data_IF_427109198146
#
_entry.id   IF_427109198146
#
_cell.length_a   1.000
_cell.length_b   1.000
_cell.length_c   1.000
_cell.angle_alpha   90.00
_cell.angle_beta   90.00
_cell.angle_gamma   90.00
#
_symmetry.space_group_name_H-M   'P 1'
#
loop_
_entity.id
_entity.type
_entity.pdbx_description
1 polymer ?
#
# COMPACT_ATOMS: atom_id res chain seq x y z
N UNK A 1 -6.84 9.56 27.48
CA UNK A 1 -8.11 9.60 27.16
C UNK A 1 -8.63 8.04 27.95
N UNK A 2 -8.48 7.24 27.41
CA UNK A 2 -8.39 5.37 27.71
C UNK A 2 -7.20 4.67 27.03
N UNK A 3 -6.65 4.70 28.26
CA UNK A 3 -5.10 3.95 27.97
C UNK A 3 -5.38 2.67 27.44
N UNK A 4 -6.24 2.05 28.29
CA UNK A 4 -6.51 0.48 28.52
C UNK A 4 -7.02 -0.02 27.25
N UNK A 5 -7.77 0.84 26.31
CA UNK A 5 -8.43 0.62 25.12
C UNK A 5 -7.19 0.05 24.29
N UNK A 6 -6.12 -0.21 23.93
CA UNK A 6 -5.26 -0.26 23.23
C UNK A 6 -4.84 -1.93 23.87
N UNK A 7 -4.97 -2.55 24.85
CA UNK A 7 -5.50 -3.81 24.89
C UNK A 7 -6.20 -4.71 24.98
N UNK A 8 -7.64 -3.78 24.56
CA UNK A 8 -9.24 -4.81 24.53
C UNK A 8 -9.32 -4.72 23.09
N UNK A 9 -8.53 -4.40 21.84
CA UNK A 9 -8.61 -4.09 20.52
C UNK A 9 -7.35 -4.81 19.96
N UNK A 10 -7.86 -5.61 18.93
CA UNK A 10 -6.30 -5.73 18.16
C UNK A 10 -5.64 -4.70 17.43
N UNK A 11 -6.21 -3.41 16.99
CA UNK A 11 -5.76 -2.48 17.01
C UNK A 11 -6.16 -1.25 17.58
N UNK A 12 -5.66 0.28 17.59
CA UNK A 12 -6.77 1.72 17.71
C UNK A 12 -6.70 2.08 15.75
N UNK A 13 -6.65 1.49 15.09
CA UNK A 13 -7.13 1.98 14.04
C UNK A 13 -8.29 1.07 12.95
N UNK A 14 -9.07 1.02 13.57
CA UNK A 14 -10.54 0.30 13.15
C UNK A 14 -11.72 0.80 13.17
N UNK A 15 -12.49 0.31 12.42
CA UNK A 15 -13.70 1.11 12.26
C UNK A 15 -14.90 1.48 13.62
N UNK A 16 -14.91 0.79 14.41
CA UNK A 16 -15.32 0.43 15.37
C UNK A 16 -14.89 1.34 16.30
N UNK A 17 -13.69 1.46 16.28
CA UNK A 17 -12.94 2.24 17.70
C UNK A 17 -13.03 3.70 17.23
N UNK A 18 -12.83 3.84 16.15
CA UNK A 18 -12.80 5.09 15.55
C UNK A 18 -14.25 5.85 15.81
N UNK A 19 -15.47 4.99 15.73
CA UNK A 19 -16.85 4.98 15.73
C UNK A 19 -16.82 5.20 17.51
N UNK A 20 -16.79 4.78 18.09
CA UNK A 20 -16.87 4.47 19.77
C UNK A 20 -16.28 6.12 20.39
N UNK A 21 -14.68 6.30 19.78
CA UNK A 21 -14.18 7.34 20.29
C UNK A 21 -14.82 8.97 19.69
N UNK A 22 -15.23 8.70 18.48
CA UNK A 22 -16.39 10.07 17.99
C UNK A 22 -17.41 10.09 18.90
N UNK A 23 -18.22 9.57 19.35
CA UNK A 23 -19.19 9.59 20.06
C UNK A 23 -18.78 9.44 21.72
N UNK A 24 -17.99 9.08 22.35
CA UNK A 24 -17.58 9.11 23.69
C UNK A 24 -15.81 8.90 23.90
N UNK A 25 -15.06 10.11 23.70
CA UNK A 25 -13.38 10.25 23.62
C UNK A 25 -12.88 9.87 24.48
N UNK A 26 -13.39 9.40 25.47
CA UNK A 26 -12.80 8.70 26.63
C UNK A 26 -13.48 7.63 27.76
N UNK A 27 -12.82 7.43 28.40
CA UNK A 27 -13.10 6.12 29.78
C UNK A 27 -14.23 6.73 30.36
N UNK A 28 -14.10 8.27 30.77
CA UNK A 28 -15.44 8.56 31.61
C UNK A 28 -16.60 8.43 30.54
N UNK A 29 -16.51 9.07 29.29
CA UNK A 29 -17.72 8.56 28.63
C UNK A 29 -18.01 7.57 27.99
N UNK A 30 -17.15 6.54 27.91
CA UNK A 30 -17.36 5.01 27.50
C UNK A 30 -18.35 4.73 28.71
N UNK A 31 -17.70 4.79 30.10
CA UNK A 31 -18.42 4.07 31.54
C UNK A 31 -19.36 4.61 31.90
N UNK A 32 -19.87 5.93 31.57
CA UNK A 32 -21.55 6.19 31.53
C UNK A 32 -22.30 6.02 30.19
N UNK A 33 -21.81 5.44 29.64
CA UNK A 33 -22.57 4.86 28.13
C UNK A 33 -23.76 4.46 28.56
N UNK A 34 -24.80 4.43 27.71
CA UNK A 34 -26.09 3.57 28.06
C UNK A 34 -25.29 2.43 27.15
N UNK A 35 -25.84 0.88 28.10
CA UNK A 35 -24.94 -0.14 27.70
C UNK A 35 -25.77 -0.81 26.28
N UNK A 36 -27.07 -0.29 25.94
CA UNK A 36 -27.85 -0.68 24.86
C UNK A 36 -27.10 0.13 23.54
N UNK A 37 -26.86 1.52 23.26
CA UNK A 37 -26.49 2.40 23.09
C UNK A 37 -25.28 2.18 22.17
N UNK A 38 -24.41 1.89 23.02
CA UNK A 38 -22.65 1.10 23.11
C UNK A 38 -22.75 0.30 22.16
N UNK A 39 -23.81 -1.09 22.43
CA UNK A 39 -23.78 -2.22 22.39
C UNK A 39 -24.31 -2.23 20.58
N UNK A 40 -25.58 -1.36 20.16
CA UNK A 40 -25.34 -1.58 18.75
C UNK A 40 -24.23 -0.38 18.10
N UNK A 41 -23.80 0.69 18.48
CA UNK A 41 -22.76 1.74 18.18
C UNK A 41 -22.00 0.26 17.58
N UNK A 42 -21.48 -0.67 18.34
CA UNK A 42 -20.47 -1.41 18.29
C UNK A 42 -20.69 -2.68 17.57
N UNK A 43 -21.93 -3.33 17.80
CA UNK A 43 -21.95 -4.31 17.01
C UNK A 43 -22.66 -3.79 14.96
N UNK A 44 -22.47 -2.86 15.33
CA UNK A 44 -23.31 -1.94 13.92
C UNK A 44 -21.90 -1.64 13.14
N UNK A 45 -21.34 -1.00 13.23
CA UNK A 45 -19.55 -0.98 12.86
C UNK A 45 -19.05 -2.25 12.88
N UNK A 46 -19.15 -2.79 13.38
CA UNK A 46 -18.01 -4.15 13.57
C UNK A 46 -18.21 -5.30 12.59
N UNK A 47 -19.74 -4.87 12.06
CA UNK A 47 -20.10 -5.92 11.45
C UNK A 47 -21.05 -7.55 12.14
N UNK A 48 -20.99 -7.10 13.74
CA UNK A 48 -21.96 -8.18 14.44
C UNK A 48 -20.14 -8.64 15.74
N UNK A 49 -19.21 -7.96 14.84
CA UNK A 49 -18.04 -8.77 16.02
C UNK A 49 -17.69 -8.58 17.63
N UNK A 50 -18.03 -7.20 17.75
CA UNK A 50 -17.90 -6.41 18.84
C UNK A 50 -19.61 -6.23 19.67
N UNK A 51 -19.90 -7.27 20.10
CA UNK A 51 -21.38 -7.35 20.47
C UNK A 51 -21.26 -6.77 22.52
N UNK A 52 -22.35 -7.84 22.90
CA UNK A 52 -22.55 -6.91 24.45
C UNK A 52 -21.92 -7.20 25.12
N UNK A 53 -21.20 -8.60 25.23
CA UNK A 53 -19.70 -8.92 25.73
C UNK A 53 -18.72 -8.30 25.87
N UNK A 54 -18.63 -7.13 24.37
CA UNK A 54 -17.05 -6.57 24.28
C UNK A 54 -18.21 -5.54 24.97
N UNK A 55 -18.89 -4.54 24.80
CA UNK A 55 -19.29 -3.67 25.09
C UNK A 55 -19.39 -3.78 26.96
N UNK A 56 -19.56 -4.33 27.69
CA UNK A 56 -19.36 -4.50 29.27
C UNK A 56 -17.90 -4.54 29.02
N UNK A 57 -16.78 -5.36 28.68
CA UNK A 57 -15.65 -5.43 29.03
C UNK A 57 -14.97 -3.94 28.86
N UNK A 58 -15.35 -3.30 27.57
CA UNK A 58 -14.90 -1.70 27.68
C UNK A 58 -15.44 -0.94 28.37
N UNK A 59 -16.83 -0.80 28.54
CA UNK A 59 -17.31 -0.33 29.73
C UNK A 59 -16.31 -0.56 31.14
N UNK A 60 -16.15 -1.97 31.54
CA UNK A 60 -15.72 -2.24 33.41
C UNK A 60 -14.13 -1.75 33.10
N UNK A 61 -13.65 -1.57 32.13
CA UNK A 61 -12.18 -1.34 31.56
C UNK A 61 -12.28 0.28 31.99
N UNK A 62 -13.19 1.34 31.31
CA UNK A 62 -13.23 2.51 31.38
C UNK A 62 -13.64 2.79 32.75
N UNK A 63 -14.16 2.17 33.69
CA UNK A 63 -14.75 2.64 35.08
C UNK A 63 -14.05 2.41 35.84
N UNK A 64 -12.50 1.52 35.93
CA UNK A 64 -11.38 1.20 36.43
C UNK A 64 -9.99 2.19 35.54
N UNK A 65 -10.13 2.66 34.68
CA UNK A 65 -9.38 3.62 33.94
C UNK A 65 -8.82 4.60 34.69
N UNK A 66 -7.33 4.62 34.47
CA UNK A 66 -6.16 5.70 34.70
C UNK A 66 -6.36 7.05 33.85
N UNK A 67 -7.47 6.76 33.15
CA UNK A 67 -7.36 8.12 31.50
C UNK A 67 -8.11 9.26 32.33
N UNK A 68 -7.10 9.99 31.81
CA UNK A 68 -7.57 11.95 32.29
C UNK A 68 -8.82 12.30 31.26
N UNK A 69 -9.61 12.77 32.06
CA UNK A 69 -11.04 13.63 31.27
C UNK A 69 -10.34 15.17 30.94
N UNK A 70 -9.94 15.03 29.69
CA UNK A 70 -9.18 16.67 29.31
C UNK A 70 -10.21 16.84 27.84
N UNK A 71 -11.19 17.93 28.22
CA UNK A 71 -11.76 18.21 27.11
C UNK A 71 -11.63 18.71 26.07
N UNK A 72 -10.07 19.64 25.96
CA UNK A 72 -9.61 20.41 24.54
C UNK A 72 -9.00 18.67 23.97
N UNK A 73 -8.35 17.92 24.93
CA UNK A 73 -8.28 16.45 23.99
C UNK A 73 -8.94 15.40 23.19
N UNK A 74 -10.36 15.94 24.16
CA UNK A 74 -11.25 14.65 23.79
C UNK A 74 -11.65 15.95 22.27
N UNK A 75 -11.55 16.87 22.20
CA UNK A 75 -12.71 17.50 20.63
C UNK A 75 -11.38 17.20 19.98
N UNK A 76 -10.12 17.29 20.08
CA UNK A 76 -8.86 17.22 19.69
C UNK A 76 -9.15 15.86 18.64
N UNK A 77 -9.33 14.75 19.40
CA UNK A 77 -9.31 13.43 18.77
C UNK A 77 -10.34 13.07 18.25
N UNK A 78 -11.91 13.66 18.01
CA UNK A 78 -12.93 13.99 17.43
C UNK A 78 -12.48 14.25 16.71
N UNK A 79 -11.83 15.44 16.17
CA UNK A 79 -11.41 16.42 14.73
C UNK A 79 -10.48 15.38 14.35
N UNK A 80 -9.36 14.94 15.09
CA UNK A 80 -8.35 14.03 14.25
C UNK A 80 -9.09 12.83 13.17
N UNK A 81 -10.19 12.15 14.01
CA UNK A 81 -10.83 10.71 13.72
C UNK A 81 -11.74 11.30 12.71
N UNK A 82 -12.59 12.77 12.20
CA UNK A 82 -12.82 13.18 11.34
C UNK A 82 -12.40 13.35 10.33
N UNK A 83 -11.25 13.69 10.46
CA UNK A 83 -10.20 13.98 9.11
C UNK A 83 -9.43 12.75 8.51
N UNK A 84 -9.15 11.49 9.31
CA UNK A 84 -8.69 10.75 9.33
C UNK A 84 -10.18 10.07 7.84
N UNK A 85 -11.73 9.68 8.79
CA UNK A 85 -12.34 9.44 7.98
C UNK A 85 -13.12 10.22 6.48
N UNK A 86 -12.76 11.65 6.63
CA UNK A 86 -12.68 12.69 5.10
C UNK A 86 -11.68 11.85 4.14
N UNK A 87 -10.43 12.19 4.80
CA UNK A 87 -9.41 11.80 4.10
C UNK A 87 -9.34 10.07 3.30
N UNK A 88 -9.64 9.43 3.97
CA UNK A 88 -10.02 8.15 3.72
C UNK A 88 -10.86 7.92 2.24
N UNK A 89 -11.84 8.42 3.15
CA UNK A 89 -13.10 8.81 1.81
C UNK A 89 -12.60 9.22 0.39
N UNK A 90 -11.99 10.34 0.33
CA UNK A 90 -11.00 11.33 -0.89
C UNK A 90 -10.12 10.41 -1.44
N UNK A 91 -9.52 9.20 -0.72
CA UNK A 91 -8.90 8.36 -1.23
C UNK A 91 -9.93 7.16 -1.97
N UNK A 92 -10.50 6.92 -1.64
CA UNK A 92 -11.48 5.61 -1.90
C UNK A 92 -11.90 6.08 -2.78
N UNK A 93 -12.60 7.30 -3.64
CA UNK A 93 -13.23 8.08 -4.51
C UNK A 93 -11.76 8.25 -5.92
N UNK A 94 -11.21 8.68 -5.02
CA UNK A 94 -9.51 8.76 -6.16
C UNK A 94 -9.63 7.64 -6.70
N UNK A 95 -9.61 6.50 -6.10
CA UNK A 95 -9.16 4.93 -6.38
C UNK A 95 -10.05 4.65 -6.98
N UNK A 96 -11.03 4.41 -6.91
CA UNK A 96 -12.62 4.14 -7.77
C UNK A 96 -11.77 5.30 -9.08
N UNK A 97 -11.84 6.41 -9.64
CA UNK A 97 -11.37 7.02 -10.60
C UNK A 97 -10.41 6.51 -11.55
N UNK A 98 -9.86 6.31 -10.51
CA UNK A 98 -8.68 5.60 -11.66
C UNK A 98 -8.84 3.91 -12.11
N UNK A 99 -9.50 3.46 -11.37
CA UNK A 99 -10.10 2.12 -11.71
C UNK A 99 -10.71 2.09 -13.06
N UNK A 100 -11.50 3.56 -13.15
CA UNK A 100 -12.79 3.38 -14.28
C UNK A 100 -11.89 4.12 -15.29
N UNK A 101 -10.86 4.90 -15.42
CA UNK A 101 -9.92 5.01 -16.23
C UNK A 101 -9.13 3.73 -16.84
N UNK A 102 -8.55 3.34 -16.05
CA UNK A 102 -7.99 1.95 -16.60
C UNK A 102 -8.85 1.07 -16.97
N UNK A 103 -9.58 0.70 -16.51
CA UNK A 103 -11.00 -0.08 -17.42
C UNK A 103 -11.45 0.67 -18.55
N UNK A 104 -11.29 1.80 -19.15
CA UNK A 104 -11.13 2.66 -20.17
C UNK A 104 -10.11 2.24 -21.02
N UNK A 105 -9.07 2.85 -20.44
CA UNK A 105 -7.76 2.14 -21.16
C UNK A 105 -7.24 0.79 -21.90
N UNK A 106 -8.29 -0.01 -21.00
CA UNK A 106 -7.91 -1.26 -21.34
C UNK A 106 -6.63 -2.25 -21.54
N UNK A 107 -5.77 -1.28 -20.61
CA UNK A 107 -4.22 -2.12 -21.25
C UNK A 107 -4.01 -3.00 -20.49
N UNK A 108 -2.99 -4.46 -21.41
CA UNK A 108 -2.38 -5.43 -20.88
C UNK A 108 -1.63 -5.62 -19.61
N UNK A 109 -1.20 -4.14 -18.76
CA UNK A 109 -0.55 -4.16 -18.06
C UNK A 109 -0.83 -5.06 -16.73
N UNK A 110 -2.58 -5.05 -16.15
CA UNK A 110 -3.48 -5.40 -15.63
C UNK A 110 -3.34 -6.48 -15.62
N UNK A 111 -3.44 -7.27 -16.82
CA UNK A 111 -3.15 -9.28 -16.97
C UNK A 111 -2.17 -9.69 -16.26
N UNK A 112 -0.84 -8.80 -15.82
CA UNK A 112 0.31 -9.28 -15.15
C UNK A 112 -0.41 -9.62 -13.46
N UNK A 113 -0.23 -10.84 -12.92
CA UNK A 113 -0.32 -10.85 -11.65
C UNK A 113 0.94 -9.97 -10.76
N UNK A 114 -0.04 -9.41 -9.88
CA UNK A 114 0.66 -9.26 -8.76
C UNK A 114 0.97 -6.90 -9.05
N UNK A 115 0.19 -7.02 -10.41
CA UNK A 115 -0.17 -5.82 -10.77
C UNK A 115 -1.47 -5.15 -10.38
N UNK A 116 -1.76 -4.31 -9.87
CA UNK A 116 -3.42 -3.57 -9.40
C UNK A 116 -3.22 -2.55 -10.03
N UNK A 117 -4.67 -1.91 -10.20
CA UNK A 117 -5.08 -0.58 -11.05
C UNK A 117 -4.15 0.67 -10.65
N UNK A 118 -3.74 0.53 -9.19
CA UNK A 118 -3.19 2.10 -8.81
C UNK A 118 -1.71 2.01 -9.62
N UNK A 119 -1.06 0.99 -9.06
CA UNK A 119 0.58 -0.11 -9.86
C UNK A 119 0.39 0.45 -11.53
N UNK A 120 -0.63 -0.11 -11.82
CA UNK A 120 -0.58 0.22 -13.26
C UNK A 120 -0.60 1.23 -13.59
N UNK A 121 -1.95 1.97 -13.39
CA UNK A 121 -2.14 3.67 -14.10
C UNK A 121 -1.13 4.48 -13.13
N UNK A 122 0.15 4.04 -12.05
CA UNK A 122 0.95 4.76 -12.17
C UNK A 122 2.18 4.70 -13.15
N UNK A 123 2.89 3.35 -13.60
CA UNK A 123 3.35 2.89 -14.37
C UNK A 123 3.16 3.63 -15.99
N UNK A 124 1.72 3.89 -16.76
CA UNK A 124 1.55 3.95 -17.61
C UNK A 124 1.65 5.36 -17.27
N UNK A 125 0.96 6.26 -16.45
CA UNK A 125 1.40 7.65 -16.35
C UNK A 125 2.70 8.09 -16.36
N UNK A 126 3.60 7.96 -15.94
CA UNK A 126 4.99 8.18 -15.81
C UNK A 126 5.70 7.58 -17.06
N UNK A 127 5.40 6.51 -18.21
CA UNK A 127 5.67 6.53 -19.38
C UNK A 127 5.36 6.91 -20.37
N UNK A 128 3.81 7.12 -20.55
CA UNK A 128 2.52 8.10 -21.28
C UNK A 128 3.18 7.11 -22.45
N UNK A 129 3.27 7.36 -23.47
CA UNK A 129 3.10 6.85 -24.94
C UNK A 129 4.65 5.98 -24.94
N UNK A 130 4.44 4.17 -24.59
CA UNK A 130 5.31 3.10 -24.93
C UNK A 130 6.11 3.41 -26.49
N UNK A 131 5.65 4.17 -27.23
CA UNK A 131 6.35 4.67 -28.85
C UNK A 131 7.37 5.56 -28.58
N UNK A 132 7.65 6.57 -27.53
CA UNK A 132 8.69 7.37 -27.52
C UNK A 132 9.99 6.29 -27.23
N UNK A 133 9.71 5.35 -26.80
CA UNK A 133 11.17 4.09 -26.10
C UNK A 133 11.00 3.49 -27.37
N UNK A 134 12.63 3.64 -28.26
CA UNK A 134 12.95 2.20 -28.92
C UNK A 134 13.50 0.87 -28.21
N UNK A 135 13.73 0.74 -26.92
CA UNK A 135 14.15 -0.26 -26.28
C UNK A 135 13.76 -0.10 -24.56
N UNK A 136 12.74 -1.48 -24.15
CA UNK A 136 12.88 -1.59 -22.59
C UNK A 136 13.86 -0.91 -21.68
N UNK A 137 15.08 -1.17 -22.31
CA UNK A 137 16.19 -0.76 -21.75
C UNK A 137 16.21 0.94 -21.26
N UNK A 138 15.87 1.57 -22.31
CA UNK A 138 15.67 3.06 -22.04
C UNK A 138 14.66 3.29 -21.15
N UNK A 139 13.48 2.61 -21.00
CA UNK A 139 12.63 2.76 -20.03
C UNK A 139 13.41 2.59 -18.53
N UNK A 140 13.94 1.58 -18.05
CA UNK A 140 14.51 1.11 -17.26
C UNK A 140 15.88 2.22 -16.71
N UNK A 141 16.26 2.66 -18.35
CA UNK A 141 16.93 3.97 -17.56
C UNK A 141 16.61 5.05 -17.33
N UNK A 142 14.89 5.21 -17.84
CA UNK A 142 14.17 6.30 -17.36
C UNK A 142 13.80 6.19 -15.95
N UNK A 143 13.49 4.87 -15.66
CA UNK A 143 13.06 4.66 -14.02
C UNK A 143 14.20 5.01 -13.43
N UNK A 144 15.45 4.76 -13.57
CA UNK A 144 16.77 5.07 -13.00
C UNK A 144 16.80 3.47 -11.83
N UNK A 145 16.94 2.64 -12.74
CA UNK A 145 17.57 1.45 -12.61
C UNK A 145 18.17 0.99 -13.39
N UNK A 146 19.29 1.80 -14.61
CA UNK A 146 20.31 1.50 -14.91
C UNK A 146 21.98 1.57 -13.43
N UNK A 147 22.74 0.91 -13.90
CA UNK A 147 24.04 1.01 -12.64
C UNK A 147 24.29 1.85 -13.74
N UNK A 148 25.16 3.10 -12.45
CA UNK A 148 26.13 4.32 -13.06
C UNK A 148 27.42 3.71 -13.58
N UNK A 149 27.77 4.22 -15.00
CA UNK A 149 29.30 3.99 -15.46
C UNK A 149 29.75 5.41 -14.70
N UNK A 150 30.55 4.76 -13.74
CA UNK A 150 31.77 5.23 -13.60
C UNK A 150 32.98 4.56 -13.83
N UNK A 151 33.56 5.11 -15.23
CA UNK A 151 34.87 4.58 -15.80
C UNK A 151 35.49 5.70 -15.70
N UNK A 152 36.29 5.75 -13.98
CA UNK A 152 38.04 6.96 -14.39
C UNK A 152 38.60 5.06 -14.72
N UNK A 153 39.69 5.69 -15.76
CA UNK A 153 40.05 5.34 -16.60
C UNK A 153 41.41 4.21 -16.04
N UNK A 154 41.32 4.35 -14.77
CA UNK A 154 42.50 3.65 -13.63
C UNK A 154 41.53 2.54 -13.00
N UNK A 155 40.48 2.85 -12.39
CA UNK A 155 39.31 1.51 -11.98
C UNK A 155 38.62 0.81 -12.18
N UNK A 156 39.11 -0.54 -12.82
CA UNK A 156 38.41 -1.66 -12.86
C UNK A 156 37.83 -2.12 -11.26
N UNK A 157 36.31 -1.65 -11.23
CA UNK A 157 35.55 -2.34 -9.94
C UNK A 157 34.98 -0.97 -9.04
N UNK A 158 34.70 -0.10 -9.50
CA UNK A 158 34.23 0.75 -9.01
C UNK A 158 32.64 0.27 -8.67
N UNK A 159 32.48 0.09 -7.54
CA UNK A 159 30.64 -0.96 -7.14
C UNK A 159 29.74 0.07 -7.78
N UNK A 160 29.10 0.15 -9.01
CA UNK A 160 28.28 0.69 -9.73
C UNK A 160 26.88 0.96 -8.54
N UNK A 161 27.01 2.17 -8.60
CA UNK A 161 25.59 2.78 -7.48
C UNK A 161 24.25 2.87 -8.78
N UNK A 162 23.31 2.70 -7.75
CA UNK A 162 22.03 2.95 -9.19
C UNK A 162 22.17 4.16 -9.77
N UNK A 163 21.53 4.43 -10.71
CA UNK A 163 21.43 5.73 -11.35
C UNK A 163 20.12 6.40 -10.68
N UNK A 164 20.03 7.95 -10.04
CA UNK A 164 18.86 8.29 -9.26
C UNK A 164 18.01 9.68 -10.69
N UNK A 165 18.86 9.66 -11.67
CA UNK A 165 18.72 10.88 -12.62
C UNK A 165 17.10 10.21 -13.37
N UNK A 166 16.67 9.28 -12.82
CA UNK A 166 14.87 8.70 -13.66
C UNK A 166 13.74 9.72 -13.05
N UNK A 167 13.30 9.15 -13.42
CA UNK A 167 11.37 9.38 -12.36
C UNK A 167 11.16 8.29 -11.32
N UNK A 168 11.16 8.76 -10.17
CA UNK A 168 11.14 8.50 -9.00
C UNK A 168 9.86 7.84 -8.43
N UNK A 169 8.67 7.84 -9.34
CA UNK A 169 7.48 7.57 -8.92
C UNK A 169 7.68 6.65 -10.15
N UNK A 170 7.90 6.23 -10.81
CA UNK A 170 8.35 4.83 -12.18
C UNK A 170 8.76 4.00 -11.57
N UNK A 171 9.99 4.15 -10.40
CA UNK A 171 10.75 3.42 -10.08
C UNK A 171 10.02 2.89 -9.01
N UNK A 172 9.41 3.85 -7.93
CA UNK A 172 8.62 3.30 -6.69
C UNK A 172 7.71 2.05 -7.42
N UNK A 173 6.78 2.55 -8.59
CA UNK A 173 5.83 1.47 -9.16
C UNK A 173 6.84 0.41 -9.41
N UNK A 174 7.77 0.32 -10.54
CA UNK A 174 8.18 -0.74 -10.79
C UNK A 174 8.72 -1.92 -10.09
N UNK A 175 9.81 -1.39 -8.48
CA UNK A 175 10.21 -1.68 -7.50
C UNK A 175 8.93 -2.85 -6.61
N UNK A 176 7.65 -2.19 -6.42
CA UNK A 176 6.86 -2.27 -5.41
C UNK A 176 5.51 -3.71 -6.25
N UNK A 177 5.79 -3.25 -7.97
CA UNK A 177 5.17 -4.25 -8.68
C UNK A 177 6.31 -5.59 -9.15
N UNK A 178 7.24 -5.75 -9.02
CA UNK A 178 7.97 -6.52 -9.02
C UNK A 178 8.18 -7.46 -8.10
N UNK A 179 7.79 -6.96 -6.94
CA UNK A 179 7.84 -7.33 -5.24
C UNK A 179 6.61 -8.28 -5.83
N UNK A 180 5.96 -7.92 -5.95
CA UNK A 180 4.16 -8.36 -6.18
C UNK A 180 4.19 -9.79 -7.13
N UNK A 181 4.42 -9.20 -8.18
CA UNK A 181 4.85 -10.00 -9.55
C UNK A 181 5.80 -11.24 -8.89
N UNK A 182 6.44 -11.17 -8.10
CA UNK A 182 7.17 -11.95 -7.69
C UNK A 182 6.85 -13.18 -6.61
N UNK A 183 5.55 -12.47 -6.16
CA UNK A 183 5.19 -13.11 -4.90
C UNK A 183 3.92 -13.78 -5.39
N UNK A 184 3.06 -13.88 -6.58
CA UNK A 184 2.23 -14.39 -7.44
C UNK A 184 1.92 -14.85 -8.65
N UNK A 185 3.30 -14.49 -9.21
CA UNK A 185 4.07 -15.61 -10.32
C UNK A 185 5.40 -16.31 -10.10
N UNK A 186 4.63 -17.63 -10.50
CA UNK A 186 5.91 -18.36 -10.04
C UNK A 186 7.07 -18.38 -11.13
N UNK A 187 7.01 -17.97 -11.82
CA UNK A 187 8.47 -17.54 -13.55
C UNK A 187 9.12 -16.39 -12.49
N UNK A 188 8.34 -15.58 -11.88
CA UNK A 188 9.50 -14.55 -11.65
C UNK A 188 9.78 -14.78 -9.79
N UNK A 189 8.72 -15.32 -9.60
CA UNK A 189 9.66 -16.24 -7.80
C UNK A 189 10.63 -17.02 -8.54
N UNK A 190 10.63 -17.79 -9.27
CA UNK A 190 12.00 -18.95 -9.46
C UNK A 190 13.10 -18.00 -9.76
N UNK A 191 13.27 -16.81 -11.09
CA UNK A 191 13.60 -15.68 -11.25
C UNK A 191 14.60 -15.35 -10.15
N UNK A 192 13.78 -14.80 -8.96
CA UNK A 192 14.26 -14.11 -7.95
C UNK A 192 15.30 -14.81 -7.41
N UNK A 193 14.59 -15.71 -6.82
CA UNK A 193 15.66 -17.22 -5.79
C UNK A 193 16.49 -17.52 -6.71
N UNK A 194 16.27 -17.81 -8.51
CA UNK A 194 17.40 -17.99 -8.91
C UNK A 194 18.99 -16.67 -8.49
N UNK A 195 18.33 -14.89 -8.68
CA UNK A 195 19.00 -14.20 -8.72
C UNK A 195 19.71 -14.50 -7.27
N UNK A 196 18.78 -14.53 -6.10
CA UNK A 196 19.41 -14.91 -4.71
C UNK A 196 20.72 -15.76 -4.26
N UNK A 197 20.20 -17.10 -5.61
CA UNK A 197 21.54 -18.00 -5.02
C UNK A 197 22.45 -18.01 -5.84
N UNK A 198 22.66 -16.96 -6.92
CA UNK A 198 23.94 -16.23 -7.36
C UNK A 198 25.12 -15.02 -6.63
N UNK A 199 24.26 -15.48 -5.34
CA UNK A 199 25.27 -14.55 -3.86
C UNK A 199 24.67 -13.22 -4.54
N UNK A 200 23.40 -12.32 -5.31
CA UNK A 200 22.89 -11.08 -5.00
C UNK A 200 22.21 -10.78 -3.41
N UNK A 201 22.54 -10.04 -3.00
CA UNK A 201 21.64 -8.99 -2.61
C UNK A 201 20.49 -8.66 -2.59
N UNK A 202 19.37 -9.11 -1.70
CA UNK A 202 17.66 -8.84 -2.24
C UNK A 202 17.24 -8.13 -2.85
N UNK A 203 17.66 -6.21 -3.06
CA UNK A 203 17.52 -5.27 -3.50
C UNK A 203 18.05 -5.28 -4.53
N UNK A 204 19.38 -6.00 -4.71
CA UNK A 204 20.24 -6.50 -6.59
C UNK A 204 19.14 -7.14 -7.42
N UNK A 205 18.44 -8.36 -6.62
CA UNK A 205 18.00 -9.52 -7.12
C UNK A 205 16.48 -8.95 -7.28
N UNK A 206 15.86 -8.08 -6.48
CA UNK A 206 14.59 -7.63 -7.15
C UNK A 206 15.00 -6.50 -8.51
N UNK A 207 16.31 -5.55 -8.17
CA UNK A 207 16.22 -4.69 -9.69
C UNK A 207 16.05 -5.42 -10.79
N UNK A 208 17.02 -6.88 -10.51
CA UNK A 208 16.80 -7.96 -12.09
C UNK A 208 15.60 -8.07 -12.25
N UNK A 209 14.86 -8.40 -11.06
CA UNK A 209 13.13 -8.68 -11.85
C UNK A 209 12.61 -7.38 -12.54
N UNK A 210 12.81 -6.38 -11.59
CA UNK A 210 12.36 -5.25 -12.64
C UNK A 210 13.07 -4.58 -13.96
N UNK A 211 14.09 -5.45 -14.02
CA UNK A 211 14.40 -5.63 -15.20
C UNK A 211 13.51 -6.28 -16.23
N UNK A 212 13.24 -7.18 -15.96
CA UNK A 212 12.40 -8.75 -16.76
C UNK A 212 11.03 -8.03 -16.46
N UNK A 213 10.57 -7.37 -15.31
CA UNK A 213 8.87 -7.17 -15.62
C UNK A 213 8.89 -6.08 -16.72
N UNK A 214 9.99 -4.82 -16.60
CA UNK A 214 9.89 -3.77 -17.46
C UNK A 214 9.27 -4.24 -19.27
N UNK A 215 10.55 -5.20 -19.75
CA UNK A 215 10.74 -6.46 -20.56
C UNK A 215 9.56 -6.60 -21.19
N UNK A 216 8.32 -7.69 -20.11
CA UNK A 216 7.19 -7.99 -20.34
C UNK A 216 6.48 -6.79 -20.48
N UNK A 217 6.33 -6.01 -19.56
CA UNK A 217 5.28 -5.14 -20.11
C UNK A 217 5.39 -4.12 -21.26
N UNK A 218 6.57 -4.21 -21.57
CA UNK A 218 6.96 -2.65 -22.98
C UNK A 218 6.29 -3.80 -24.21
N UNK A 219 6.85 -5.11 -23.95
CA UNK A 219 6.28 -6.24 -25.21
C UNK A 219 4.77 -6.00 -25.17
N UNK A 220 3.73 -6.38 -24.02
CA UNK A 220 2.48 -6.58 -24.31
C UNK A 220 1.87 -5.18 -24.33
N UNK A 221 2.78 -3.87 -24.10
CA UNK A 221 1.78 -3.06 -24.44
C UNK A 221 2.27 -2.51 -25.81
N UNK A 222 3.23 -2.79 -26.60
CA UNK A 222 3.41 -2.57 -27.51
C UNK A 222 2.46 -4.27 -29.06
N UNK A 223 2.26 -5.00 -28.20
CA UNK A 223 1.42 -5.93 -29.20
C UNK A 223 0.14 -5.94 -28.85
N UNK A 224 -0.62 -5.13 -27.55
CA UNK A 224 -1.46 -5.17 -27.15
C UNK A 224 -2.20 -6.73 -27.00
N UNK A 225 -1.29 -7.49 -26.34
CA UNK A 225 -1.14 -8.20 -26.06
C UNK A 225 -1.47 -8.83 -24.52
N UNK A 226 -2.12 -9.77 -23.72
CA UNK A 226 -2.66 -9.86 -22.45
C UNK A 226 -1.21 -10.99 -21.84
N UNK A 227 -0.99 -10.95 -21.13
CA UNK A 227 0.02 -11.98 -20.16
C UNK A 227 -0.59 -13.06 -19.99
N UNK A 228 0.17 -13.94 -20.35
CA UNK A 228 -0.04 -15.61 -20.23
C UNK A 228 0.95 -15.80 -19.61
N UNK A 229 0.86 -16.72 -18.43
CA UNK A 229 0.99 -17.35 -17.36
C UNK A 229 2.00 -18.73 -17.83
N UNK A 230 3.68 -18.95 -17.35
CA UNK A 230 4.13 -19.94 -17.90
C UNK A 230 3.42 -21.41 -17.25
N UNK A 231 3.22 -22.03 -18.05
CA UNK A 231 2.42 -22.98 -17.58
C UNK A 231 3.50 -24.62 -17.07
#
# INVERSE_FOLDING_TARGET
LFPELEKLVPTLHMASVYAMLSEFPGAKQVANAHLTRFTNLLSKVSKGRYGKETAIAFRNAARTSIGSNMPAKSLELKHTIKLIQELTSEIDEIENEIKLIMDEINSPILSIPGINYRMGAMIIAEIGDFNRFDSPDKILAYAGFSPSTYQSGQLDGAYSHMEKRGSRYLRYALYNAAKYVCNWDPTFAEYLAKKRAEGKHYNVAISHAVKKLIRVIYHLEKTNQQYIKAV
#
